data_IF_609729257096
#
_entry.id   IF_609729257096
#
_cell.length_a   1.000
_cell.length_b   1.000
_cell.length_c   1.000
_cell.angle_alpha   90.00
_cell.angle_beta   90.00
_cell.angle_gamma   90.00
#
_symmetry.space_group_name_H-M   'P 1'
#
loop_
_entity.id
_entity.type
_entity.pdbx_description
1 polymer ?
#
# COMPACT_ATOMS: atom_id res chain seq x y z
N UNK A 1 5.99 0.95 -32.84
CA UNK A 1 4.88 0.93 -31.60
C UNK A 1 5.60 1.45 -30.49
N UNK A 2 4.29 2.69 -30.25
CA UNK A 2 4.74 3.20 -28.77
C UNK A 2 4.76 2.66 -27.17
N UNK A 3 5.39 2.39 -26.79
CA UNK A 3 5.12 2.45 -25.03
C UNK A 3 5.56 3.84 -24.98
N UNK A 4 4.37 4.48 -24.53
CA UNK A 4 4.19 5.53 -24.16
C UNK A 4 3.30 5.43 -22.63
N UNK A 5 3.92 4.82 -21.72
CA UNK A 5 3.07 4.46 -20.42
C UNK A 5 4.02 5.16 -20.03
N UNK A 6 3.64 6.23 -19.45
CA UNK A 6 4.65 7.19 -18.25
C UNK A 6 3.63 6.45 -16.94
N UNK A 7 3.84 5.34 -16.30
CA UNK A 7 3.10 4.98 -15.15
C UNK A 7 3.69 5.59 -14.34
N UNK A 8 2.42 6.82 -14.11
CA UNK A 8 3.04 7.33 -12.78
C UNK A 8 2.83 6.33 -11.36
N UNK A 9 4.03 5.58 -11.38
CA UNK A 9 4.47 5.70 -10.08
C UNK A 9 4.83 6.12 -9.15
N UNK A 10 3.65 6.99 -8.61
CA UNK A 10 3.37 7.53 -7.36
C UNK A 10 3.61 6.58 -6.61
N UNK A 11 4.74 6.22 -6.49
CA UNK A 11 5.32 5.91 -4.50
C UNK A 11 5.10 6.70 -3.71
N UNK A 12 4.11 7.45 -3.91
CA UNK A 12 3.19 9.04 -3.21
C UNK A 12 2.53 7.93 -2.25
N UNK A 13 3.08 7.35 -0.99
CA UNK A 13 1.66 6.74 -0.06
C UNK A 13 0.70 7.46 0.17
N UNK A 14 -0.55 7.57 -0.74
CA UNK A 14 -1.84 8.20 -0.16
C UNK A 14 -2.20 7.32 0.90
N UNK A 15 -1.49 7.12 2.00
CA UNK A 15 -1.74 6.78 3.04
C UNK A 15 -3.32 8.19 3.57
N UNK A 16 -4.58 7.61 3.35
CA UNK A 16 -5.55 7.82 3.32
C UNK A 16 -5.53 8.26 5.17
N UNK A 17 -5.21 9.19 5.53
CA UNK A 17 -5.25 9.21 7.00
C UNK A 17 -7.32 8.93 7.46
N UNK A 18 -7.08 7.81 8.19
CA UNK A 18 -8.56 8.06 8.97
C UNK A 18 -8.82 9.52 9.44
N UNK A 19 -7.99 10.34 9.76
CA UNK A 19 -8.98 11.93 9.90
C UNK A 19 -9.09 12.53 8.67
N UNK A 20 -8.24 12.24 7.69
CA UNK A 20 -8.77 12.48 6.52
C UNK A 20 -10.62 12.21 5.56
N UNK A 21 -9.91 10.50 5.79
CA UNK A 21 -11.38 10.35 5.46
C UNK A 21 -12.78 10.29 6.09
N UNK A 22 -12.41 10.83 7.48
CA UNK A 22 -13.61 11.60 8.43
C UNK A 22 -13.81 12.71 8.00
N UNK A 23 -13.13 13.82 7.50
CA UNK A 23 -13.75 14.91 7.36
C UNK A 23 -14.59 14.68 6.40
N UNK A 24 -13.77 14.15 4.94
CA UNK A 24 -14.58 14.07 4.03
C UNK A 24 -15.80 13.66 3.77
N UNK A 25 -16.12 12.57 5.04
CA UNK A 25 -17.45 12.17 5.26
C UNK A 25 -17.96 13.05 5.81
N UNK A 26 -17.36 14.14 6.72
CA UNK A 26 -18.43 15.04 7.44
C UNK A 26 -18.63 15.70 6.72
N UNK A 27 -17.95 16.20 5.32
CA UNK A 27 -17.94 17.23 4.41
C UNK A 27 -19.77 16.74 3.59
N UNK A 28 -19.50 15.33 3.19
CA UNK A 28 -20.29 14.85 2.92
C UNK A 28 -21.56 14.29 3.37
N UNK A 29 -21.65 14.28 4.40
CA UNK A 29 -22.53 14.29 5.46
C UNK A 29 -23.23 15.97 5.62
N UNK A 30 -22.51 16.96 5.67
CA UNK A 30 -23.17 17.92 5.53
C UNK A 30 -23.59 18.87 3.94
N UNK A 31 -23.21 18.05 3.34
CA UNK A 31 -24.42 18.50 1.74
C UNK A 31 -25.81 17.82 1.81
N UNK A 32 -25.37 16.59 2.85
CA UNK A 32 -26.98 15.78 2.41
C UNK A 32 -27.59 16.47 3.49
N UNK A 33 -27.45 17.07 4.76
CA UNK A 33 -27.72 17.80 5.26
C UNK A 33 -28.76 18.57 4.76
N UNK A 34 -27.88 19.64 3.97
CA UNK A 34 -28.42 20.67 2.94
C UNK A 34 -29.54 20.30 2.11
N UNK A 35 -29.19 19.21 1.31
CA UNK A 35 -30.30 18.72 0.60
C UNK A 35 -31.48 17.91 1.27
N UNK A 36 -31.55 17.22 2.62
CA UNK A 36 -32.86 17.24 3.70
C UNK A 36 -33.55 18.07 4.10
N UNK A 37 -32.91 19.60 3.76
CA UNK A 37 -33.31 20.75 4.23
C UNK A 37 -34.30 21.54 3.27
N UNK A 38 -33.25 21.05 1.95
CA UNK A 38 -34.14 22.18 0.89
C UNK A 38 -35.35 21.16 0.27
N UNK A 39 -35.24 19.85 -0.07
CA UNK A 39 -35.97 18.61 -0.25
C UNK A 39 -36.37 17.49 0.26
N UNK A 40 -36.36 17.30 1.61
CA UNK A 40 -37.19 16.62 2.32
C UNK A 40 -36.09 15.15 2.29
N UNK A 41 -36.59 14.28 4.22
CA UNK A 41 -35.00 13.42 3.85
C UNK A 41 -35.66 12.21 2.94
N UNK A 42 -36.74 11.98 2.36
CA UNK A 42 -37.23 10.76 1.24
C UNK A 42 -35.78 10.69 0.49
N UNK A 43 -35.18 11.65 0.22
CA UNK A 43 -34.40 11.82 -1.51
C UNK A 43 -33.15 11.13 -1.13
N UNK A 44 -32.77 10.93 0.39
CA UNK A 44 -31.61 10.50 0.76
C UNK A 44 -31.54 9.31 1.20
N UNK A 45 -32.80 9.11 1.98
CA UNK A 45 -33.30 7.86 2.61
C UNK A 45 -32.87 6.32 1.78
N UNK A 46 -32.97 6.36 0.44
CA UNK A 46 -32.07 5.37 -0.76
C UNK A 46 -30.75 5.43 -1.24
N UNK A 47 -30.32 6.82 -0.40
CA UNK A 47 -28.95 6.75 -1.05
C UNK A 47 -27.96 6.83 0.27
N UNK A 48 -28.05 7.06 1.36
CA UNK A 48 -27.68 6.86 2.63
C UNK A 48 -27.18 5.02 2.59
N UNK A 49 -27.70 4.04 2.24
CA UNK A 49 -27.31 2.98 2.52
C UNK A 49 -26.30 2.80 1.09
N UNK A 50 -26.38 2.82 -0.05
CA UNK A 50 -25.33 2.77 -0.89
C UNK A 50 -23.90 3.46 -0.96
N UNK A 51 -24.39 4.67 0.01
CA UNK A 51 -22.98 5.60 0.29
C UNK A 51 -22.31 4.86 1.37
N UNK A 52 -23.20 4.46 2.11
CA UNK A 52 -22.18 3.75 3.80
C UNK A 52 -21.71 2.81 3.12
N UNK A 53 -22.79 1.71 1.70
CA UNK A 53 -21.65 0.30 1.43
C UNK A 53 -20.62 0.87 0.64
N UNK A 54 -20.32 1.93 0.13
CA UNK A 54 -19.19 2.48 -0.98
C UNK A 54 -18.07 3.09 -0.03
N UNK A 55 -18.52 3.41 0.81
CA UNK A 55 -17.27 4.29 2.06
C UNK A 55 -16.83 2.89 2.79
N UNK A 56 -17.37 2.11 2.98
CA UNK A 56 -17.15 0.62 4.18
C UNK A 56 -16.14 -0.21 3.28
N UNK A 57 -16.62 -0.36 1.50
CA UNK A 57 -16.21 -1.10 0.71
C UNK A 57 -14.56 -0.68 0.33
N UNK A 58 -14.85 0.93 0.27
CA UNK A 58 -13.38 1.74 0.43
C UNK A 58 -12.06 1.52 1.44
N UNK A 59 -13.06 1.12 2.60
CA UNK A 59 -12.37 1.17 3.74
C UNK A 59 -11.46 0.17 3.74
N UNK A 60 -12.46 -1.20 3.65
CA UNK A 60 -11.79 -2.59 3.47
C UNK A 60 -11.58 -2.87 2.26
N UNK A 61 -11.21 -2.65 1.21
CA UNK A 61 -10.13 -2.47 -0.05
C UNK A 61 -8.66 -1.83 0.05
N UNK A 62 -9.05 -0.67 1.03
CA UNK A 62 -7.71 0.38 1.70
C UNK A 62 -7.12 -0.63 2.34
N UNK A 63 -7.89 -1.54 3.46
CA UNK A 63 -7.06 -2.10 4.44
C UNK A 63 -6.39 -3.28 4.06
N UNK A 64 -6.86 -4.51 2.91
CA UNK A 64 -6.03 -5.39 2.28
C UNK A 64 -4.53 -4.76 1.40
N UNK A 65 -5.26 -3.38 0.99
CA UNK A 65 -3.92 -2.95 -0.06
C UNK A 65 -2.96 -3.09 0.93
N UNK A 66 -2.91 -1.46 1.82
CA UNK A 66 -2.02 -1.84 3.06
C UNK A 66 -1.52 -3.31 3.73
N UNK A 67 -2.50 -4.35 4.04
CA UNK A 67 -1.40 -5.24 4.24
C UNK A 67 -0.28 -6.22 3.09
N UNK A 68 -0.96 -6.22 1.85
CA UNK A 68 -0.12 -6.47 1.12
C UNK A 68 0.97 -5.71 0.28
N UNK A 69 0.80 -4.32 0.62
CA UNK A 69 2.30 -3.66 0.64
C UNK A 69 2.80 -4.21 2.02
N UNK A 70 2.66 -4.27 3.01
CA UNK A 70 3.28 -4.61 4.15
C UNK A 70 4.26 -6.30 3.94
N UNK A 71 3.71 -6.66 3.20
CA UNK A 71 3.74 -7.89 3.00
C UNK A 71 4.91 -8.38 2.25
N UNK A 72 4.71 -7.16 0.89
CA UNK A 72 5.64 -7.06 -0.07
C UNK A 72 6.72 -6.54 0.56
N UNK A 73 6.82 -5.39 1.52
CA UNK A 73 8.02 -4.85 1.64
C UNK A 73 8.94 -5.65 2.61
N UNK A 74 7.90 -6.43 3.82
CA UNK A 74 8.83 -7.44 4.67
C UNK A 74 9.31 -9.02 3.38
N UNK A 75 8.67 -9.25 2.50
CA UNK A 75 9.46 -10.18 1.46
C UNK A 75 10.99 -9.31 0.48
N UNK A 76 10.63 -7.68 0.36
CA UNK A 76 11.77 -7.15 -0.01
C UNK A 76 13.10 -7.19 1.09
N UNK A 77 12.41 -6.82 2.31
CA UNK A 77 13.58 -6.77 3.08
C UNK A 77 13.73 -8.40 3.17
N UNK A 78 13.54 -9.21 3.76
CA UNK A 78 14.06 -11.05 3.90
C UNK A 78 14.96 -11.52 2.51
N UNK A 79 14.79 -10.81 1.08
CA UNK A 79 15.15 -11.16 0.10
C UNK A 79 16.94 -10.62 0.12
N UNK A 80 16.76 -9.20 0.57
CA UNK A 80 17.91 -8.09 1.03
C UNK A 80 18.84 -8.91 2.03
N UNK A 81 18.57 -9.32 3.06
CA UNK A 81 19.33 -10.04 3.87
C UNK A 81 19.86 -11.16 3.31
N UNK A 82 18.92 -12.25 2.98
CA UNK A 82 19.13 -13.46 2.30
C UNK A 82 20.75 -13.08 1.22
N UNK A 83 20.16 -12.52 0.43
CA UNK A 83 21.64 -11.72 -0.73
C UNK A 83 22.87 -11.64 -0.15
N UNK A 84 22.78 -10.66 0.89
CA UNK A 84 23.84 -10.11 1.83
C UNK A 84 24.54 -11.45 2.70
N UNK A 85 23.86 -12.17 2.82
CA UNK A 85 24.24 -13.51 3.59
C UNK A 85 24.72 -14.36 2.14
N UNK A 86 24.36 -14.61 1.59
CA UNK A 86 24.87 -15.20 0.28
C UNK A 86 26.01 -14.99 -0.01
N UNK A 87 26.09 -13.56 -0.61
CA UNK A 87 27.55 -12.72 -0.96
C UNK A 87 28.88 -13.33 0.12
N UNK A 88 28.43 -12.81 1.81
CA UNK A 88 29.30 -12.35 2.78
C UNK A 88 29.77 -14.06 2.72
N UNK A 89 29.07 -15.56 2.72
CA UNK A 89 29.17 -16.69 2.66
C UNK A 89 29.93 -17.57 1.50
N UNK A 90 29.68 -16.65 0.19
CA UNK A 90 30.25 -16.69 -0.73
C UNK A 90 31.65 -15.99 -1.05
N UNK A 91 32.12 -15.40 -0.55
CA UNK A 91 33.38 -14.17 -0.60
C UNK A 91 34.35 -15.26 0.87
N UNK A 92 33.67 -15.65 1.65
CA UNK A 92 34.16 -16.42 2.87
C UNK A 92 34.92 -17.71 1.80
N UNK A 93 34.74 -18.49 1.56
CA UNK A 93 34.36 -19.60 0.62
C UNK A 93 35.54 -19.45 -0.21
N UNK A 94 35.64 -18.22 -0.89
CA UNK A 94 36.55 -17.85 -2.03
C UNK A 94 38.18 -17.18 -1.27
N UNK A 95 37.84 -16.75 -0.17
CA UNK A 95 39.02 -16.63 0.85
C UNK A 95 39.90 -17.69 1.40
N UNK A 96 38.74 -18.88 1.94
CA UNK A 96 39.37 -19.75 2.53
C UNK A 96 40.05 -20.94 1.60
N UNK A 97 39.57 -21.04 0.15
CA UNK A 97 39.92 -21.68 -1.05
C UNK A 97 41.53 -20.85 -1.58
N UNK A 98 41.69 -20.08 -1.51
CA UNK A 98 42.74 -18.86 -1.97
C UNK A 98 44.14 -19.28 -0.50
N UNK A 99 43.30 -19.18 0.60
CA UNK A 99 44.30 -19.45 1.76
C UNK A 99 45.30 -21.31 1.94
N UNK A 100 44.19 -22.04 1.52
CA UNK A 100 44.14 -23.45 1.51
C UNK A 100 45.62 -23.67 0.23
N UNK A 101 45.46 -22.65 -1.02
CA UNK A 101 46.19 -23.19 -2.30
C UNK A 101 47.48 -22.75 -1.54
N UNK A 102 47.54 -21.48 -0.96
CA UNK A 102 48.64 -20.85 -0.71
C UNK A 102 49.69 -21.39 0.28
N UNK A 103 48.77 -22.36 0.96
CA UNK A 103 49.44 -23.25 2.36
C UNK A 103 50.29 -24.37 1.50
N UNK A 104 49.38 -24.77 0.15
CA UNK A 104 50.26 -25.76 -0.28
C UNK A 104 51.32 -25.55 -1.37
N UNK A 105 51.89 -24.66 -1.79
CA UNK A 105 52.89 -24.05 -2.24
C UNK A 105 53.93 -23.78 -1.19
#
# INVERSE_FOLDING_TARGET
MECGESVFCGGGELELDPDIVSEEAGKLYSELQAVVETHGSAVVESLVPVMVWVLEGLASSRAQLREREEEAERGKVDREELMERYQSERTLRRESQEHEQMECL
#
